data_IF_543022700100
#
_entry.id   IF_543022700100
#
_cell.length_a   1.000
_cell.length_b   1.000
_cell.length_c   1.000
_cell.angle_alpha   90.00
_cell.angle_beta   90.00
_cell.angle_gamma   90.00
#
_symmetry.space_group_name_H-M   'P 1'
#
loop_
_entity.id
_entity.type
_entity.pdbx_description
1 polymer ?
#
# COMPACT_ATOMS: atom_id res chain seq x y z
N UNK A 1 29.25 -31.14 -9.99
CA UNK A 1 28.33 -30.55 -11.00
C UNK A 1 27.85 -29.27 -10.57
N UNK A 2 28.63 -28.09 -11.06
CA UNK A 2 28.14 -26.89 -10.79
C UNK A 2 26.54 -26.50 -11.58
N UNK A 3 25.77 -26.33 -10.91
CA UNK A 3 24.36 -26.31 -11.34
C UNK A 3 24.70 -24.73 -11.43
N UNK A 4 24.54 -24.25 -12.56
CA UNK A 4 24.78 -22.97 -13.24
C UNK A 4 22.46 -22.80 -12.85
N UNK A 5 22.32 -21.95 -11.71
CA UNK A 5 21.03 -21.46 -11.24
C UNK A 5 21.01 -20.33 -12.46
N UNK A 6 20.95 -20.21 -13.94
CA UNK A 6 20.36 -19.00 -14.56
C UNK A 6 19.23 -18.45 -14.52
N UNK A 7 19.25 -17.21 -13.65
CA UNK A 7 17.58 -16.63 -13.39
C UNK A 7 17.68 -15.64 -14.34
N UNK A 8 17.30 -15.45 -15.50
CA UNK A 8 17.03 -14.41 -16.65
C UNK A 8 16.00 -13.65 -16.28
N UNK A 9 16.76 -12.51 -15.59
CA UNK A 9 15.37 -10.94 -15.93
C UNK A 9 15.95 -10.08 -17.15
N UNK A 10 15.01 -10.32 -17.65
CA UNK A 10 15.25 -9.55 -18.95
C UNK A 10 14.29 -8.05 -18.37
N UNK A 11 15.13 -7.24 -18.48
CA UNK A 11 14.35 -5.97 -18.88
C UNK A 11 14.95 -5.12 -20.01
N UNK A 12 13.98 -4.62 -20.92
CA UNK A 12 14.44 -4.22 -22.15
C UNK A 12 14.69 -2.48 -21.72
N UNK A 13 15.85 -2.01 -22.77
CA UNK A 13 16.31 -1.07 -22.17
C UNK A 13 15.95 0.36 -22.67
N UNK A 14 16.02 1.41 -22.09
CA UNK A 14 15.07 2.70 -21.75
C UNK A 14 15.60 3.75 -23.63
N UNK A 15 14.69 4.07 -23.96
CA UNK A 15 14.63 5.33 -24.26
C UNK A 15 14.59 6.47 -24.31
N UNK A 16 15.33 7.54 -24.39
CA UNK A 16 16.47 8.71 -24.38
C UNK A 16 15.42 9.96 -23.23
N UNK A 17 14.54 9.56 -23.28
CA UNK A 17 14.02 11.08 -22.82
C UNK A 17 13.34 10.97 -21.46
N UNK A 18 13.52 9.15 -20.59
CA UNK A 18 12.93 8.92 -19.67
C UNK A 18 14.31 9.05 -18.15
N UNK A 19 15.19 9.52 -17.90
CA UNK A 19 16.42 9.72 -17.75
C UNK A 19 15.98 9.96 -16.19
N UNK A 20 15.98 8.61 -15.44
CA UNK A 20 15.86 8.51 -13.70
C UNK A 20 17.60 8.47 -13.40
N UNK A 21 18.46 8.70 -13.70
CA UNK A 21 19.84 8.60 -13.43
C UNK A 21 20.90 9.70 -13.71
N UNK A 22 21.20 10.52 -12.48
CA UNK A 22 21.96 11.12 -12.95
C UNK A 22 23.44 11.22 -12.92
N UNK A 23 23.54 10.21 -11.20
CA UNK A 23 24.78 10.25 -10.47
C UNK A 23 26.19 9.48 -11.11
N UNK A 24 25.22 8.63 -12.32
CA UNK A 24 26.52 7.65 -12.48
C UNK A 24 26.82 6.33 -12.12
N UNK A 25 26.52 6.22 -10.37
CA UNK A 25 27.49 5.21 -9.34
C UNK A 25 26.16 4.16 -9.32
N UNK A 26 25.02 4.22 -9.74
CA UNK A 26 23.88 3.46 -9.49
C UNK A 26 24.30 1.95 -10.06
N UNK A 27 24.90 1.67 -10.98
CA UNK A 27 25.77 0.32 -11.62
C UNK A 27 26.85 -0.53 -10.42
N UNK A 28 27.13 0.39 -9.45
CA UNK A 28 27.90 -0.13 -8.75
C UNK A 28 27.30 -0.78 -7.57
N UNK A 29 26.26 -0.15 -7.26
CA UNK A 29 25.74 -0.96 -6.09
C UNK A 29 25.05 -2.70 -6.19
N UNK A 30 25.46 -3.04 -7.97
CA UNK A 30 25.43 -4.42 -7.68
C UNK A 30 26.49 -5.61 -6.76
N UNK A 31 27.84 -4.71 -6.90
CA UNK A 31 28.52 -5.42 -6.07
C UNK A 31 28.37 -5.28 -4.59
N UNK A 32 27.58 -4.97 -4.22
CA UNK A 32 26.74 -4.81 -2.84
C UNK A 32 26.33 -6.43 -2.35
N UNK A 33 26.30 -7.14 -3.05
CA UNK A 33 25.37 -8.09 -3.66
C UNK A 33 25.74 -9.28 -4.49
N UNK A 34 26.83 -8.71 -5.15
CA UNK A 34 27.69 -9.58 -6.08
C UNK A 34 29.32 -9.48 -5.99
N UNK A 35 30.04 -10.62 -6.14
CA UNK A 35 31.53 -10.84 -6.12
C UNK A 35 31.81 -10.33 -7.43
N UNK A 36 31.47 -10.77 -8.73
CA UNK A 36 31.15 -10.26 -10.24
C UNK A 36 30.21 -10.10 -10.74
N UNK A 37 30.90 -8.95 -11.47
CA UNK A 37 29.76 -8.31 -12.35
C UNK A 37 30.09 -8.70 -13.49
N UNK A 38 29.58 -9.55 -14.44
CA UNK A 38 29.69 -9.27 -15.49
C UNK A 38 28.80 -8.70 -16.67
N UNK A 39 28.78 -8.02 -17.86
CA UNK A 39 28.52 -7.41 -18.69
C UNK A 39 28.26 -7.99 -19.70
N UNK A 40 27.86 -8.57 -20.61
CA UNK A 40 27.84 -8.50 -21.85
C UNK A 40 26.86 -7.62 -23.06
N UNK A 41 26.98 -6.68 -23.73
CA UNK A 41 26.78 -5.91 -24.72
C UNK A 41 26.61 -5.91 -26.38
N UNK A 42 25.96 -5.45 -27.05
CA UNK A 42 25.56 -5.54 -28.47
C UNK A 42 25.04 -3.98 -28.99
N UNK A 43 25.94 -3.15 -29.23
CA UNK A 43 25.35 -2.29 -29.79
C UNK A 43 24.95 -2.38 -31.25
N UNK A 44 24.20 -1.44 -32.27
CA UNK A 44 23.83 -1.51 -33.27
C UNK A 44 25.48 -1.23 -34.35
N UNK A 45 26.05 -0.11 -33.85
CA UNK A 45 27.38 0.45 -34.37
C UNK A 45 28.80 -0.20 -34.10
N UNK A 46 28.40 -1.62 -33.25
CA UNK A 46 29.46 -2.17 -32.81
C UNK A 46 29.40 -3.69 -32.51
N UNK A 47 30.40 -4.53 -32.18
CA UNK A 47 30.57 -5.85 -31.64
C UNK A 47 30.33 -6.25 -30.62
N UNK A 48 29.94 -7.98 -30.30
CA UNK A 48 29.32 -8.11 -28.85
C UNK A 48 30.81 -8.33 -28.46
N UNK A 49 30.76 -7.23 -27.01
CA UNK A 49 31.68 -7.67 -26.38
C UNK A 49 31.50 -7.78 -24.79
N UNK A 50 31.80 -8.28 -24.02
CA UNK A 50 32.10 -8.59 -22.60
C UNK A 50 33.10 -7.72 -21.89
N UNK A 51 32.37 -7.33 -20.74
CA UNK A 51 32.89 -6.62 -19.41
C UNK A 51 32.82 -7.23 -18.43
N UNK A 52 34.03 -7.18 -17.50
CA UNK A 52 33.87 -8.32 -16.62
C UNK A 52 34.93 -7.45 -15.64
N UNK A 53 34.60 -7.21 -13.93
CA UNK A 53 35.43 -6.97 -12.96
C UNK A 53 34.50 -7.31 -11.49
N UNK A 54 35.24 -7.77 -10.86
CA UNK A 54 35.44 -8.08 -9.40
C UNK A 54 35.43 -6.70 -8.58
N UNK A 55 35.20 -5.64 -8.61
CA UNK A 55 35.47 -4.10 -8.07
C UNK A 55 36.84 -4.12 -7.61
N UNK A 56 37.77 -5.12 -8.04
CA UNK A 56 38.94 -4.61 -7.55
C UNK A 56 40.13 -4.04 -8.10
N UNK A 57 39.81 -2.08 -8.67
CA UNK A 57 40.53 -1.77 -8.91
C UNK A 57 40.33 -1.54 -10.84
N UNK A 58 40.45 -2.77 -11.21
CA UNK A 58 40.61 -3.06 -12.72
C UNK A 58 39.02 -3.86 -13.19
N UNK A 59 38.91 -4.03 -14.63
CA UNK A 59 37.68 -4.46 -15.33
C UNK A 59 38.74 -4.75 -16.56
N UNK A 60 38.21 -6.02 -17.20
CA UNK A 60 38.62 -6.53 -18.51
C UNK A 60 37.47 -6.56 -19.38
N UNK A 61 37.80 -5.88 -20.49
CA UNK A 61 36.67 -6.09 -21.89
C UNK A 61 37.34 -7.06 -22.82
N UNK A 62 36.68 -7.73 -23.48
CA UNK A 62 37.02 -9.07 -24.20
C UNK A 62 36.11 -9.14 -25.37
N UNK A 63 36.25 -9.17 -26.51
CA UNK A 63 35.15 -9.40 -27.87
C UNK A 63 34.69 -10.66 -27.19
N UNK A 64 33.07 -11.00 -27.96
CA UNK A 64 32.16 -12.16 -27.42
C UNK A 64 32.46 -13.26 -28.52
N UNK A 65 33.32 -14.13 -28.82
CA UNK A 65 33.29 -14.84 -30.20
C UNK A 65 32.46 -16.39 -29.83
N UNK A 66 32.41 -16.33 -28.64
CA UNK A 66 31.84 -17.46 -28.36
C UNK A 66 30.17 -17.88 -28.02
N UNK A 67 29.76 -16.82 -27.11
CA UNK A 67 28.29 -16.82 -26.33
C UNK A 67 27.30 -16.47 -27.44
N UNK A 68 26.16 -16.71 -26.84
CA UNK A 68 24.90 -16.33 -27.57
C UNK A 68 24.97 -14.91 -28.25
N UNK A 69 24.59 -15.01 -29.75
CA UNK A 69 24.28 -13.59 -30.19
C UNK A 69 23.05 -13.02 -29.42
N UNK A 70 23.40 -11.93 -28.90
CA UNK A 70 22.55 -11.09 -28.40
C UNK A 70 21.37 -9.99 -29.26
N UNK A 71 22.38 -9.38 -30.21
CA UNK A 71 21.21 -8.84 -31.66
C UNK A 71 21.41 -7.41 -30.96
N UNK A 72 20.93 -6.89 -30.19
CA UNK A 72 20.57 -5.90 -29.69
C UNK A 72 20.11 -5.02 -28.31
N UNK A 73 20.97 -6.23 -27.49
CA UNK A 73 20.49 -5.75 -25.76
C UNK A 73 21.78 -5.80 -24.94
N UNK A 74 21.79 -5.52 -24.01
CA UNK A 74 22.56 -6.05 -22.65
C UNK A 74 22.17 -6.86 -21.61
N UNK A 75 22.99 -7.65 -21.42
CA UNK A 75 22.83 -8.72 -20.30
C UNK A 75 23.83 -8.55 -19.22
N UNK A 76 23.43 -8.59 -17.51
CA UNK A 76 23.91 -8.04 -16.64
C UNK A 76 23.80 -9.41 -15.79
N UNK A 77 25.12 -10.40 -15.66
CA UNK A 77 25.42 -11.29 -14.98
C UNK A 77 25.64 -10.96 -13.78
N UNK A 78 25.31 -11.49 -12.66
CA UNK A 78 25.66 -11.34 -11.10
C UNK A 78 26.04 -12.11 -10.47
N UNK A 79 27.02 -12.90 -10.27
CA UNK A 79 27.82 -13.63 -9.49
C UNK A 79 27.81 -13.32 -8.10
N UNK A 80 26.69 -13.73 -7.38
CA UNK A 80 26.06 -13.22 -5.83
C UNK A 80 27.01 -14.18 -4.59
N UNK A 81 27.47 -13.16 -3.87
CA UNK A 81 28.00 -13.41 -2.67
C UNK A 81 27.73 -14.93 -1.57
N UNK A 82 28.51 -15.79 -1.10
CA UNK A 82 27.52 -16.61 -0.50
C UNK A 82 26.48 -16.53 0.45
N UNK A 83 26.78 -15.76 0.75
CA UNK A 83 25.65 -14.72 1.90
C UNK A 83 24.37 -14.27 1.34
N UNK A 84 24.36 -13.68 0.08
CA UNK A 84 23.77 -13.21 -0.79
C UNK A 84 22.76 -13.96 -1.72
N UNK A 85 22.60 -15.25 -1.20
CA UNK A 85 21.61 -16.57 -2.40
C UNK A 85 20.11 -16.51 -2.32
N UNK A 86 19.99 -15.32 -1.21
CA UNK A 86 18.88 -15.27 -0.98
C UNK A 86 18.08 -14.77 -2.03
N UNK A 87 18.60 -13.70 -2.88
CA UNK A 87 18.53 -12.99 -4.15
C UNK A 87 18.10 -14.74 -5.45
N UNK A 88 17.90 -15.42 -5.51
CA UNK A 88 17.94 -16.27 -5.71
C UNK A 88 16.40 -17.01 -5.71
N UNK A 89 15.74 -16.90 -5.00
CA UNK A 89 14.44 -17.14 -3.95
C UNK A 89 13.48 -16.22 -4.98
N UNK A 90 12.49 -17.04 -5.51
CA UNK A 90 11.55 -16.32 -6.08
C UNK A 90 10.58 -15.44 -5.88
N UNK A 91 10.95 -15.76 -3.88
CA UNK A 91 9.45 -14.72 -3.40
C UNK A 91 10.44 -13.47 -3.43
N UNK A 92 11.65 -13.44 -3.24
CA UNK A 92 12.27 -12.36 -3.17
C UNK A 92 12.69 -11.62 -4.09
N UNK A 93 13.23 -11.99 -5.41
CA UNK A 93 12.94 -11.35 -6.51
C UNK A 93 11.19 -10.52 -7.58
N UNK A 94 10.48 -11.28 -6.72
CA UNK A 94 8.82 -10.94 -6.69
C UNK A 94 8.51 -9.91 -6.16
N UNK A 95 9.41 -9.79 -5.21
CA UNK A 95 8.97 -8.14 -4.41
C UNK A 95 8.86 -7.01 -5.10
N UNK A 96 7.58 -6.34 -5.28
CA UNK A 96 7.06 -5.11 -6.86
C UNK A 96 7.88 -3.90 -6.22
N UNK A 97 8.37 -3.89 -4.94
CA UNK A 97 8.24 -2.64 -3.78
C UNK A 97 8.84 -1.12 -5.09
N UNK A 98 10.01 -1.49 -5.85
CA UNK A 98 10.87 -0.74 -6.95
C UNK A 98 10.27 -0.42 -8.12
N UNK A 99 9.99 -1.50 -8.59
CA UNK A 99 9.90 -1.62 -9.92
C UNK A 99 8.41 -1.64 -10.83
N UNK A 100 7.51 -1.12 -9.73
CA UNK A 100 5.60 -1.83 -10.63
C UNK A 100 5.03 -0.93 -11.49
N UNK A 101 5.92 0.31 -11.35
CA UNK A 101 5.46 1.29 -12.26
C UNK A 101 6.22 1.56 -13.99
N UNK A 102 7.53 0.83 -13.80
CA UNK A 102 8.34 1.10 -14.71
C UNK A 102 7.45 1.17 -16.07
N UNK A 103 7.75 1.58 -16.79
CA UNK A 103 6.75 1.42 -18.64
C UNK A 103 7.18 0.28 -19.04
N UNK A 104 7.98 -0.39 -19.24
CA UNK A 104 8.71 -1.91 -19.92
C UNK A 104 8.35 -2.91 -18.98
N UNK A 105 7.92 -3.81 -20.09
CA UNK A 105 7.49 -4.76 -19.32
C UNK A 105 8.65 -6.07 -18.71
N UNK A 106 8.30 -6.13 -17.28
CA UNK A 106 9.58 -6.43 -16.57
C UNK A 106 8.97 -8.01 -16.64
N UNK A 107 9.44 -9.12 -17.03
CA UNK A 107 9.58 -10.40 -16.95
C UNK A 107 10.47 -11.15 -16.04
N UNK A 108 9.78 -12.19 -15.50
CA UNK A 108 10.86 -13.35 -14.18
C UNK A 108 11.02 -14.64 -14.51
N UNK A 109 11.64 -15.03 -15.39
CA UNK A 109 12.11 -16.68 -15.89
C UNK A 109 11.62 -17.56 -14.40
N UNK A 110 10.65 -18.20 -14.14
CA UNK A 110 9.99 -19.21 -13.31
C UNK A 110 9.89 -20.68 -13.08
N UNK A 111 10.24 -21.36 -12.47
CA UNK A 111 10.73 -23.33 -12.48
C UNK A 111 8.81 -22.71 -12.04
N UNK A 112 7.97 -23.88 -12.76
CA UNK A 112 7.10 -24.41 -12.29
C UNK A 112 7.30 -25.88 -12.59
N UNK A 113 6.59 -26.68 -11.39
CA UNK A 113 6.82 -27.95 -11.28
C UNK A 113 5.33 -28.18 -10.96
N UNK A 114 5.25 -29.20 -12.31
CA UNK A 114 3.61 -29.78 -12.19
C UNK A 114 3.43 -30.98 -11.70
N UNK A 115 3.04 -31.56 -11.45
CA UNK A 115 2.70 -33.03 -11.06
C UNK A 115 1.55 -33.47 -12.52
N UNK A 116 1.74 -34.37 -12.53
CA UNK A 116 1.48 -35.25 -14.10
C UNK A 116 0.93 -37.08 -13.08
N UNK A 117 0.28 -37.41 -13.66
CA UNK A 117 -0.38 -38.39 -13.39
C UNK A 117 -0.06 -39.15 -14.33
N UNK A 118 0.41 -39.93 -14.75
CA UNK A 118 0.43 -41.05 -16.12
C UNK A 118 -0.61 -42.47 -15.31
N UNK A 119 -1.06 -42.89 -16.72
CA UNK A 119 -1.74 -44.38 -16.41
C UNK A 119 -0.77 -45.26 -17.60
N UNK A 120 -0.27 -46.15 -17.19
CA UNK A 120 0.81 -47.30 -18.02
C UNK A 120 -0.29 -48.07 -18.71
N UNK A 121 -0.74 -47.37 -20.03
CA UNK A 121 -1.27 -48.05 -21.15
C UNK A 121 0.16 -48.55 -22.35
N UNK A 122 0.84 -48.91 -22.05
CA UNK A 122 1.58 -49.64 -22.80
C UNK A 122 2.55 -50.50 -22.11
N UNK A 123 1.99 -52.03 -22.12
CA UNK A 123 1.78 -53.61 -21.75
C UNK A 123 1.09 -54.58 -22.29
N UNK A 124 0.61 -54.28 -23.66
CA UNK A 124 0.15 -55.62 -24.34
C UNK A 124 0.62 -55.34 -25.79
N UNK A 125 1.35 -55.57 -26.49
CA UNK A 125 1.59 -56.44 -27.41
C UNK A 125 3.08 -57.39 -27.45
N UNK A 126 2.77 -58.82 -26.97
CA UNK A 126 3.48 -59.91 -27.13
C UNK A 126 2.78 -61.29 -26.81
N UNK A 127 2.00 -62.09 -26.80
CA UNK A 127 1.78 -63.50 -27.26
C UNK A 127 0.60 -64.31 -27.93
N UNK A 128 1.64 -64.77 -28.73
CA UNK A 128 1.09 -65.75 -29.38
C UNK A 128 1.03 -67.04 -28.75
N UNK A 129 -0.11 -68.06 -29.19
CA UNK A 129 -0.22 -69.45 -29.40
C UNK A 129 0.21 -70.50 -28.08
N UNK A 130 -0.63 -70.93 -27.72
CA UNK A 130 -1.17 -72.40 -27.71
C UNK A 130 -2.02 -72.83 -26.84
N UNK A 131 -2.93 -74.03 -27.39
CA UNK A 131 -4.21 -74.89 -26.50
C UNK A 131 -3.96 -74.99 -24.46
N UNK A 132 -5.10 -74.78 -24.88
CA UNK A 132 -6.35 -75.76 -23.94
C UNK A 132 -7.84 -75.62 -23.51
N UNK A 133 -9.00 -76.08 -24.28
CA UNK A 133 -10.63 -76.19 -23.43
C UNK A 133 -10.46 -77.16 -22.55
N UNK A 134 -11.02 -77.09 -21.18
CA UNK A 134 -12.02 -78.06 -20.74
C UNK A 134 -12.54 -77.34 -19.25
N UNK A 135 -13.44 -76.88 -19.40
CA UNK A 135 -14.73 -76.75 -18.17
C UNK A 135 -14.30 -76.89 -16.85
N UNK A 136 -14.89 -75.96 -15.80
CA UNK A 136 -15.92 -75.94 -14.86
C UNK A 136 -15.40 -75.94 -13.36
N UNK A 137 -15.84 -74.61 -12.60
CA UNK A 137 -16.26 -75.27 -10.98
C UNK A 137 -15.60 -73.70 -10.15
N UNK A 138 -16.14 -73.30 -9.53
CA UNK A 138 -16.52 -72.54 -7.96
C UNK A 138 -15.23 -72.23 -7.38
N UNK A 139 -16.20 -71.07 -6.95
CA UNK A 139 -16.05 -71.03 -5.16
C UNK A 139 -14.69 -70.07 -4.49
N UNK A 140 -14.94 -68.82 -4.13
CA UNK A 140 -14.74 -68.12 -3.58
C UNK A 140 -13.55 -67.62 -2.39
N UNK A 141 -13.40 -66.29 -2.19
CA UNK A 141 -12.54 -66.15 -0.66
C UNK A 141 -11.05 -65.01 -1.24
N UNK A 142 -11.07 -64.04 -1.03
CA UNK A 142 -10.40 -63.19 -0.36
C UNK A 142 -8.57 -63.07 -0.93
N UNK A 143 -8.18 -62.35 -1.53
CA UNK A 143 -6.86 -61.44 -0.95
C UNK A 143 -6.50 -59.86 -1.62
N UNK A 144 -6.02 -59.41 -1.09
CA UNK A 144 -5.43 -58.05 -1.76
C UNK A 144 -5.56 -57.77 -3.01
N UNK A 145 -6.10 -56.65 -2.73
CA UNK A 145 -6.38 -55.10 -3.74
C UNK A 145 -4.93 -54.44 -3.72
N UNK A 146 -4.22 -55.34 -4.71
CA UNK A 146 -2.93 -54.02 -4.82
C UNK A 146 -2.78 -52.66 -5.55
N UNK A 147 -3.18 -51.85 -4.71
CA UNK A 147 -3.15 -50.55 -5.08
C UNK A 147 -2.07 -50.35 -5.69
N UNK A 148 -2.38 -50.17 -7.48
CA UNK A 148 -1.23 -50.22 -8.56
C UNK A 148 -0.79 -48.56 -7.92
N UNK A 149 0.52 -48.30 -7.41
CA UNK A 149 1.02 -47.42 -6.76
C UNK A 149 1.34 -46.27 -7.93
N UNK A 150 1.12 -45.56 -8.28
CA UNK A 150 0.46 -44.26 -9.53
C UNK A 150 1.78 -43.33 -8.99
N UNK A 151 2.69 -43.76 -10.07
CA UNK A 151 4.00 -42.89 -9.63
C UNK A 151 3.53 -41.65 -10.01
N UNK A 152 3.84 -39.98 -9.99
CA UNK A 152 3.55 -39.08 -9.39
C UNK A 152 5.41 -38.67 -9.96
N UNK A 153 5.31 -38.34 -11.39
CA UNK A 153 6.23 -37.67 -12.43
C UNK A 153 6.43 -36.10 -12.00
N UNK A 154 7.38 -35.34 -11.53
CA UNK A 154 7.55 -34.27 -11.23
C UNK A 154 8.04 -33.66 -12.66
N UNK A 155 7.06 -32.83 -13.13
CA UNK A 155 7.71 -32.48 -14.97
C UNK A 155 8.10 -30.81 -14.53
N UNK A 156 9.27 -30.23 -14.32
CA UNK A 156 9.55 -29.20 -14.35
C UNK A 156 9.64 -28.20 -15.70
N UNK A 157 8.45 -27.65 -15.28
CA UNK A 157 8.87 -26.38 -16.73
C UNK A 157 9.28 -24.79 -16.12
N UNK A 158 9.95 -23.97 -17.40
CA UNK A 158 9.94 -22.84 -17.14
C UNK A 158 9.55 -22.33 -18.19
N UNK A 159 9.06 -20.66 -17.64
CA UNK A 159 8.15 -19.95 -18.00
C UNK A 159 8.26 -18.28 -17.95
N UNK A 160 8.29 -17.40 -18.66
CA UNK A 160 8.41 -15.99 -18.43
C UNK A 160 6.98 -15.55 -18.29
N UNK A 161 7.50 -15.03 -16.47
CA UNK A 161 6.19 -14.33 -16.17
C UNK A 161 5.95 -12.84 -16.12
N UNK A 162 5.52 -12.26 -16.55
CA UNK A 162 5.20 -10.79 -16.58
C UNK A 162 4.92 -10.19 -14.22
N UNK A 163 5.98 -9.73 -14.43
CA UNK A 163 5.26 -9.08 -12.99
C UNK A 163 4.90 -7.69 -13.01
N UNK A 164 4.79 -6.86 -14.20
CA UNK A 164 4.49 -5.29 -13.27
C UNK A 164 3.07 -5.42 -14.27
N UNK A 165 2.14 -6.66 -14.18
CA UNK A 165 1.13 -5.67 -15.60
C UNK A 165 0.01 -4.36 -15.03
N UNK A 166 0.68 -4.10 -13.52
CA UNK A 166 -0.22 -2.81 -13.47
C UNK A 166 0.32 -1.57 -13.93
N UNK A 167 -0.03 -0.65 -14.68
CA UNK A 167 -0.06 0.63 -15.58
C UNK A 167 -0.27 1.64 -14.23
N UNK A 168 0.95 2.86 -14.37
CA UNK A 168 0.31 3.97 -13.37
C UNK A 168 -0.82 4.75 -14.07
N UNK A 169 -1.92 4.44 -13.47
CA UNK A 169 -3.14 5.65 -13.51
C UNK A 169 -3.21 7.17 -13.52
N UNK A 170 -2.14 7.81 -12.56
CA UNK A 170 -2.04 9.10 -12.34
C UNK A 170 -1.45 9.85 -13.46
N UNK A 171 -0.73 9.06 -14.59
CA UNK A 171 -0.27 9.47 -15.72
C UNK A 171 -1.21 10.17 -16.50
N UNK A 172 -2.72 9.40 -16.58
CA UNK A 172 -3.59 9.50 -17.80
C UNK A 172 -4.57 10.89 -17.23
N UNK A 173 -5.11 11.26 -18.13
CA UNK A 173 -5.93 12.63 -17.63
C UNK A 173 -7.26 11.72 -16.64
N UNK A 174 -7.66 12.67 -15.57
CA UNK A 174 -8.91 11.54 -14.72
C UNK A 174 -10.34 11.19 -15.77
N UNK A 175 -10.63 11.89 -16.99
CA UNK A 175 -11.26 11.63 -17.58
C UNK A 175 -11.68 10.42 -18.36
N UNK A 176 -10.67 10.04 -18.33
CA UNK A 176 -10.03 8.83 -19.48
C UNK A 176 -9.43 7.56 -18.52
N UNK A 177 -10.07 7.36 -17.17
CA UNK A 177 -9.99 6.51 -16.52
C UNK A 177 -11.28 6.13 -15.85
N UNK A 178 -11.89 4.87 -16.55
CA UNK A 178 -12.78 4.38 -15.70
C UNK A 178 -12.69 4.12 -13.92
N UNK A 179 -13.86 3.88 -13.96
CA UNK A 179 -14.36 3.88 -11.79
C UNK A 179 -13.83 2.49 -11.86
N UNK A 180 -14.22 1.37 -12.33
CA UNK A 180 -13.21 0.09 -12.71
C UNK A 180 -11.79 -0.14 -12.81
N UNK A 181 -11.10 0.61 -13.28
CA UNK A 181 -9.75 0.99 -13.36
C UNK A 181 -8.89 1.87 -11.82
N UNK A 182 -9.67 2.25 -11.17
CA UNK A 182 -9.23 3.01 -10.17
C UNK A 182 -10.09 2.03 -8.93
N UNK A 183 -10.69 0.94 -9.29
CA UNK A 183 -11.01 -0.04 -7.99
C UNK A 183 -9.92 -1.10 -8.01
N UNK A 184 -9.79 -1.39 -9.34
CA UNK A 184 -8.94 -2.57 -9.61
C UNK A 184 -7.42 -1.66 -8.93
N UNK A 185 -7.05 -0.72 -9.39
CA UNK A 185 -5.41 0.09 -8.70
C UNK A 185 -5.78 0.35 -7.44
N UNK A 186 -6.86 0.89 -6.60
CA UNK A 186 -6.56 0.43 -5.79
C UNK A 186 -6.39 -0.95 -4.70
N UNK A 187 -7.45 -2.16 -5.06
CA UNK A 187 -7.07 -3.44 -4.58
C UNK A 187 -5.60 -3.67 -4.95
N UNK A 188 -5.08 -3.69 -5.86
CA UNK A 188 -3.43 -4.05 -5.70
C UNK A 188 -2.81 -2.75 -5.08
N UNK A 189 -2.80 -2.33 -5.03
CA UNK A 189 -2.24 -0.86 -3.91
C UNK A 189 -2.17 -1.23 -2.59
N UNK A 190 -3.37 -1.84 -2.25
CA UNK A 190 -3.57 -1.72 -0.80
C UNK A 190 -4.09 -3.43 -0.20
N UNK A 191 -3.71 -4.22 -0.99
CA UNK A 191 -4.16 -5.41 -0.93
C UNK A 191 -5.77 -5.74 -0.25
N UNK A 192 -6.60 -5.08 -0.38
CA UNK A 192 -8.21 -4.90 0.02
C UNK A 192 -8.80 -5.64 -1.23
N UNK A 193 -9.78 -6.27 -0.64
CA UNK A 193 -10.72 -6.83 -1.26
C UNK A 193 -11.87 -6.21 -1.40
N UNK A 194 -12.30 -5.33 -0.59
CA UNK A 194 -13.58 -4.50 -1.10
C UNK A 194 -12.95 -2.72 -1.73
N UNK A 195 -13.85 -2.94 -2.82
CA UNK A 195 -13.43 -1.14 -2.98
C UNK A 195 -13.64 -0.03 -2.61
N UNK A 196 -12.69 0.91 -2.73
CA UNK A 196 -12.61 2.11 -2.13
C UNK A 196 -14.31 3.18 -1.92
N UNK A 197 -14.08 3.45 -0.61
CA UNK A 197 -15.30 4.65 -0.86
C UNK A 197 -15.44 5.75 -1.83
N UNK A 198 -14.73 6.32 -1.71
CA UNK A 198 -13.82 7.79 -2.70
C UNK A 198 -12.75 7.95 -3.09
N UNK A 199 -12.66 8.44 -4.56
CA UNK A 199 -11.30 8.59 -4.25
C UNK A 199 -10.97 10.01 -5.50
N UNK A 200 -9.74 10.62 -4.97
CA UNK A 200 -9.27 11.73 -5.89
C UNK A 200 -8.19 11.90 -6.42
N UNK A 201 -8.01 12.36 -7.79
CA UNK A 201 -7.22 12.32 -9.00
C UNK A 201 -6.99 13.81 -9.15
N UNK A 202 -5.92 14.46 -8.73
CA UNK A 202 -5.36 15.75 -9.07
C UNK A 202 -4.02 15.79 -9.53
N UNK A 203 -3.67 17.03 -10.10
CA UNK A 203 -2.38 17.40 -10.35
C UNK A 203 -1.91 18.61 -10.23
N UNK A 204 -0.73 18.82 -9.57
CA UNK A 204 -0.62 20.09 -8.93
C UNK A 204 0.98 20.72 -10.09
N UNK A 205 0.66 22.06 -10.15
CA UNK A 205 1.76 22.45 -10.94
C UNK A 205 2.36 23.91 -10.72
N UNK A 206 1.76 24.49 -9.41
CA UNK A 206 2.80 25.30 -8.80
C UNK A 206 3.94 25.79 -8.48
N UNK A 207 4.14 25.36 -6.95
CA UNK A 207 5.46 25.50 -6.45
C UNK A 207 6.45 23.93 -6.60
N UNK A 208 5.33 22.60 -6.73
CA UNK A 208 6.12 21.28 -7.07
C UNK A 208 5.28 20.56 -7.88
N UNK A 209 5.75 19.88 -9.18
CA UNK A 209 4.99 19.56 -10.17
C UNK A 209 5.07 17.96 -9.49
N UNK A 210 3.24 17.46 -9.28
CA UNK A 210 3.34 16.34 -8.85
C UNK A 210 1.74 16.07 -9.08
N UNK A 211 1.62 14.61 -9.26
CA UNK A 211 -0.05 14.06 -9.47
C UNK A 211 0.50 13.02 -8.63
N UNK A 212 -0.96 13.21 -7.73
CA UNK A 212 -1.38 12.14 -7.05
C UNK A 212 -3.02 11.24 -6.96
N UNK A 213 -2.99 10.55 -6.77
CA UNK A 213 -4.38 9.76 -6.57
C UNK A 213 -4.70 9.53 -4.54
N UNK A 214 -5.74 9.68 -3.93
CA UNK A 214 -5.74 9.55 -2.68
C UNK A 214 -7.22 8.94 -2.95
N UNK A 215 -7.61 7.70 -1.86
CA UNK A 215 -8.45 7.01 -2.19
C UNK A 215 -8.73 6.91 -0.26
N UNK A 216 -10.10 6.87 -0.17
CA UNK A 216 -10.97 6.85 1.05
C UNK A 216 -10.97 4.97 1.22
N UNK A 217 -10.81 4.33 2.49
CA UNK A 217 -10.77 3.27 2.29
C UNK A 217 -12.47 2.49 2.57
N UNK A 218 -13.70 1.74 2.79
CA UNK A 218 -15.27 1.34 3.05
C UNK A 218 -14.48 1.46 4.16
N UNK A 219 -13.52 0.75 5.13
CA UNK A 219 -13.77 0.62 6.30
C UNK A 219 -12.27 1.12 6.81
N UNK A 220 -12.59 1.40 8.57
CA UNK A 220 -11.39 1.43 8.95
C UNK A 220 -10.20 -0.08 8.77
N UNK A 221 -9.36 0.13 9.29
CA UNK A 221 -8.55 -1.11 9.67
C UNK A 221 -8.62 -1.09 10.69
N UNK A 222 -8.43 -1.85 11.65
CA UNK A 222 -8.20 -2.53 12.78
C UNK A 222 -7.54 -1.71 13.67
N UNK A 223 -6.29 -1.94 12.93
CA UNK A 223 -4.97 -1.26 13.43
C UNK A 223 -4.75 0.25 13.48
N UNK A 224 -5.65 1.03 12.77
CA UNK A 224 -5.40 2.28 12.37
C UNK A 224 -5.09 3.16 13.61
N UNK A 225 -5.39 2.55 15.05
CA UNK A 225 -4.85 3.73 16.44
C UNK A 225 -3.78 2.66 16.98
N UNK A 226 -3.01 2.05 16.55
CA UNK A 226 -1.80 1.30 16.77
C UNK A 226 -0.24 2.44 16.79
N UNK A 227 -0.80 3.52 17.90
CA UNK A 227 1.07 3.98 17.55
C UNK A 227 1.98 3.49 17.60
N UNK A 228 2.47 2.15 17.49
CA UNK A 228 3.25 1.57 17.08
C UNK A 228 3.59 1.11 15.11
N UNK A 229 2.18 1.74 14.76
CA UNK A 229 2.14 1.35 13.18
C UNK A 229 2.85 2.59 12.59
N UNK A 230 3.35 2.06 11.46
CA UNK A 230 4.17 3.09 10.71
C UNK A 230 3.40 3.69 9.59
N UNK A 231 2.86 4.79 9.55
CA UNK A 231 2.18 5.38 8.45
C UNK A 231 2.94 5.37 7.25
N UNK A 232 2.32 4.37 6.50
CA UNK A 232 2.62 4.03 5.10
C UNK A 232 1.71 3.55 4.31
N UNK A 233 0.94 4.32 4.38
CA UNK A 233 -0.52 4.31 3.38
C UNK A 233 -0.63 4.90 2.31
N UNK A 234 0.51 6.08 2.19
CA UNK A 234 0.91 6.81 1.11
C UNK A 234 2.25 6.41 0.53
N UNK A 235 2.32 6.24 -1.06
CA UNK A 235 3.72 6.09 -1.34
C UNK A 235 4.30 7.39 -1.91
N UNK A 236 5.32 7.84 -1.81
CA UNK A 236 6.05 8.50 -2.77
C UNK A 236 6.97 8.38 -3.97
N UNK A 237 6.61 8.47 -5.13
CA UNK A 237 7.45 7.89 -6.05
C UNK A 237 7.92 8.89 -7.15
N UNK A 238 9.29 8.81 -7.31
CA UNK A 238 10.09 9.53 -8.15
C UNK A 238 9.99 9.08 -9.68
N UNK A 239 9.73 9.84 -10.63
CA UNK A 239 9.93 9.27 -12.02
C UNK A 239 9.33 7.94 -12.07
N UNK A 240 8.16 7.76 -11.65
CA UNK A 240 7.55 6.35 -11.32
C UNK A 240 8.51 5.32 -10.28
N UNK A 241 9.91 5.22 -9.88
CA UNK A 241 10.51 4.80 -8.94
C UNK A 241 10.12 5.35 -7.96
N UNK A 242 9.21 4.09 -6.96
CA UNK A 242 9.47 4.36 -5.78
C UNK A 242 10.45 4.57 -4.49
N UNK A 243 10.18 5.41 -3.69
CA UNK A 243 11.42 6.68 -2.92
C UNK A 243 10.88 5.90 -1.83
N UNK A 244 9.88 6.33 -1.00
CA UNK A 244 9.61 6.25 0.39
C UNK A 244 8.16 5.96 0.85
N UNK A 245 7.75 5.03 1.59
CA UNK A 245 6.38 4.96 2.40
C UNK A 245 5.96 5.52 3.55
N UNK A 246 6.82 6.36 4.61
CA UNK A 246 7.36 7.01 5.56
C UNK A 246 6.74 8.14 5.46
N UNK A 247 5.65 8.58 5.52
CA UNK A 247 4.61 9.29 5.18
C UNK A 247 4.32 10.65 6.59
N UNK A 248 5.00 10.06 7.45
CA UNK A 248 4.70 11.12 8.94
C UNK A 248 5.06 12.58 8.38
N UNK A 249 5.73 12.67 7.52
CA UNK A 249 6.13 14.30 7.14
C UNK A 249 4.80 14.34 6.64
N UNK A 250 4.49 13.39 5.62
CA UNK A 250 3.57 13.92 4.47
C UNK A 250 1.97 14.00 4.35
N UNK A 251 1.47 13.32 5.53
CA UNK A 251 -0.10 13.55 5.92
C UNK A 251 0.06 13.61 7.66
N UNK A 252 -1.12 14.65 8.45
CA UNK A 252 -1.14 14.35 9.66
C UNK A 252 -1.79 12.97 9.79
N UNK A 253 -1.84 12.61 11.33
CA UNK A 253 -2.27 11.48 11.86
C UNK A 253 -3.29 10.89 11.63
N UNK A 254 -4.37 12.08 11.98
CA UNK A 254 -5.71 12.26 11.74
C UNK A 254 -6.02 11.50 10.50
N UNK A 255 -5.18 11.93 9.03
CA UNK A 255 -5.58 11.12 7.52
C UNK A 255 -5.22 10.25 7.43
N UNK A 256 -4.20 9.64 8.71
CA UNK A 256 -3.51 8.73 8.44
C UNK A 256 -4.30 7.11 7.37
N UNK A 257 -5.59 6.98 7.79
CA UNK A 257 -6.43 6.25 6.88
C UNK A 257 -6.06 6.35 5.33
N UNK A 258 -6.00 7.32 4.74
CA UNK A 258 -6.14 7.65 3.56
C UNK A 258 -5.31 6.96 2.67
N UNK A 259 -5.45 6.17 1.45
CA UNK A 259 -4.14 5.44 1.04
C UNK A 259 -4.31 6.50 -0.75
N UNK A 260 -2.85 6.05 -1.07
CA UNK A 260 -2.69 6.64 -2.07
C UNK A 260 -0.91 6.28 -2.87
N UNK A 261 -1.35 7.67 -3.84
CA UNK A 261 0.18 7.46 -4.46
C UNK A 261 0.71 9.13 -4.63
N UNK A 262 1.80 9.17 -4.74
CA UNK A 262 2.27 10.96 -4.94
C UNK A 262 3.14 10.50 -5.85
N UNK A 263 3.24 11.18 -7.32
CA UNK A 263 4.40 10.78 -8.42
C UNK A 263 4.94 12.07 -8.74
N UNK A 264 6.30 12.58 -8.23
CA UNK A 264 6.81 13.72 -9.16
C UNK A 264 7.86 13.44 -9.72
N UNK A 265 8.44 13.99 -10.64
CA UNK A 265 9.38 14.07 -11.71
C UNK A 265 10.29 15.43 -11.17
N UNK A 266 10.70 16.23 -10.37
CA UNK A 266 11.31 17.26 -9.58
C UNK A 266 11.77 16.95 -8.53
N UNK A 267 11.46 16.13 -7.81
CA UNK A 267 11.68 15.41 -6.32
C UNK A 267 13.60 15.49 -6.35
N UNK A 268 14.68 16.26 -5.95
CA UNK A 268 15.80 16.52 -5.24
C UNK A 268 16.33 14.98 -4.53
N UNK A 269 16.62 14.03 -5.37
CA UNK A 269 16.73 12.42 -3.99
C UNK A 269 18.18 13.12 -3.85
N UNK A 270 19.12 12.53 -2.68
CA UNK A 270 19.54 11.91 -1.71
C UNK A 270 20.39 11.28 -2.96
N UNK A 271 21.72 11.04 -2.50
CA UNK A 271 22.54 10.00 -4.12
C UNK A 271 22.11 8.61 -3.86
N UNK A 272 21.24 8.06 -2.60
CA UNK A 272 20.80 7.21 -2.11
C UNK A 272 19.52 6.81 -2.98
N UNK A 273 18.79 7.73 -3.27
CA UNK A 273 17.44 7.46 -3.72
C UNK A 273 16.46 7.24 -2.68
N UNK A 274 16.70 6.92 -1.53
CA UNK A 274 15.79 6.31 -0.71
C UNK A 274 15.38 7.65 0.47
N UNK A 275 15.98 8.75 0.68
CA UNK A 275 15.43 9.96 1.15
C UNK A 275 15.56 11.23 0.68
N UNK A 276 14.84 12.28 0.56
CA UNK A 276 14.88 13.79 0.28
C UNK A 276 15.70 14.62 0.64
N UNK A 277 16.51 15.04 0.15
CA UNK A 277 17.69 16.00 0.80
C UNK A 277 17.33 17.50 1.12
N UNK A 278 15.54 18.14 0.74
CA UNK A 278 14.87 19.11 1.62
C UNK A 278 13.70 18.43 1.89
N UNK A 279 13.67 18.70 3.51
CA UNK A 279 12.00 18.24 4.23
C UNK A 279 10.48 19.83 3.51
N UNK A 280 11.44 20.61 3.01
CA UNK A 280 10.39 21.92 2.69
C UNK A 280 9.29 21.54 2.04
N UNK A 281 9.88 20.65 1.01
CA UNK A 281 8.87 19.41 -0.17
C UNK A 281 8.17 19.00 0.36
N UNK A 282 8.57 18.17 1.27
CA UNK A 282 7.41 17.40 1.90
C UNK A 282 6.20 18.18 2.43
N UNK A 283 6.64 19.24 3.20
CA UNK A 283 5.78 20.37 3.77
C UNK A 283 4.94 20.91 2.37
N UNK A 284 5.02 21.32 1.53
CA UNK A 284 4.52 21.45 0.48
C UNK A 284 3.41 20.35 -0.23
N UNK A 285 4.01 19.11 -0.26
CA UNK A 285 3.31 18.14 -0.36
C UNK A 285 1.82 18.13 -0.08
N UNK A 286 2.76 17.89 1.76
CA UNK A 286 1.29 17.81 2.83
C UNK A 286 0.43 18.85 2.81
N UNK A 287 0.89 20.05 2.94
CA UNK A 287 -0.27 21.01 2.65
C UNK A 287 -1.53 21.12 1.20
N UNK A 288 -0.75 20.86 0.28
CA UNK A 288 -1.84 20.65 -0.93
C UNK A 288 -2.64 19.10 -0.61
N UNK A 289 -2.10 17.99 0.08
CA UNK A 289 -2.75 16.17 0.15
C UNK A 289 -3.77 17.04 1.20
N UNK A 290 -3.66 17.48 2.43
CA UNK A 290 -4.27 17.97 3.90
C UNK A 290 -5.63 18.51 3.15
N UNK A 291 -5.36 19.82 2.26
CA UNK A 291 -6.35 20.22 1.28
C UNK A 291 -7.14 19.66 0.18
N UNK A 292 -6.87 18.72 -0.24
CA UNK A 292 -7.31 17.67 -1.73
C UNK A 292 -8.25 16.70 -0.49
N UNK A 293 -7.77 16.05 0.81
CA UNK A 293 -8.37 15.26 1.59
C UNK A 293 -9.97 15.83 2.17
N UNK A 294 -9.55 16.97 2.43
CA UNK A 294 -10.57 17.87 3.07
C UNK A 294 -11.92 18.41 1.88
N UNK A 295 -11.03 18.59 0.52
CA UNK A 295 -12.07 18.39 -0.34
C UNK A 295 -13.22 17.48 -0.69
N UNK A 296 -12.50 16.15 -0.54
CA UNK A 296 -12.79 14.86 -1.11
C UNK A 296 -13.65 14.94 0.18
N UNK A 297 -13.56 14.75 1.18
CA UNK A 297 -14.57 14.88 2.34
C UNK A 297 -15.72 15.65 2.64
N UNK A 298 -15.55 16.75 1.78
CA UNK A 298 -17.10 17.25 1.52
C UNK A 298 -18.09 16.96 0.44
N UNK A 299 -16.83 16.09 -0.79
CA UNK A 299 -17.56 15.52 -1.78
C UNK A 299 -18.43 14.13 -1.24
N UNK A 300 -17.91 13.99 -0.53
CA UNK A 300 -18.42 12.54 0.21
C UNK A 300 -19.82 13.02 0.97
N UNK A 301 -19.74 14.25 1.66
CA UNK A 301 -21.14 14.67 2.98
C UNK A 301 -22.27 14.57 1.80
N UNK A 302 -22.31 15.54 0.23
CA UNK A 302 -23.15 15.51 -0.71
C UNK A 302 -23.34 14.36 -1.12
N UNK A 303 -23.64 12.93 -0.57
CA UNK A 303 -24.07 12.02 -0.81
C UNK A 303 -24.49 11.40 1.05
N UNK A 304 -25.95 11.41 1.12
CA UNK A 304 -26.15 11.12 2.85
C UNK A 304 -25.76 9.69 2.77
N UNK A 305 -25.53 8.57 2.18
CA UNK A 305 -25.67 7.45 2.34
C UNK A 305 -23.84 7.11 2.44
N UNK A 306 -22.89 7.71 1.30
CA UNK A 306 -21.99 7.40 1.66
C UNK A 306 -20.95 7.92 2.65
N UNK A 307 -21.59 9.08 2.81
CA UNK A 307 -21.65 10.13 4.06
C UNK A 307 -21.54 9.53 5.53
N UNK A 308 -22.75 8.54 5.74
CA UNK A 308 -23.13 7.59 7.02
C UNK A 308 -22.17 6.73 6.61
N UNK A 309 -21.69 6.11 5.96
CA UNK A 309 -20.58 4.99 6.06
C UNK A 309 -19.02 4.82 6.36
N UNK A 310 -18.72 6.43 5.85
CA UNK A 310 -17.45 7.01 5.94
C UNK A 310 -17.54 7.63 7.59
N UNK A 311 -18.64 8.19 7.91
CA UNK A 311 -18.69 8.98 9.54
C UNK A 311 -18.92 7.85 10.43
N UNK A 312 -19.08 6.72 10.41
CA UNK A 312 -19.59 5.41 11.11
C UNK A 312 -18.03 4.63 11.22
N UNK A 313 -17.38 4.92 9.57
CA UNK A 313 -15.90 4.08 9.80
C UNK A 313 -14.88 5.63 10.64
N UNK A 314 -14.91 6.09 10.33
CA UNK A 314 -14.00 7.41 10.44
C UNK A 314 -13.84 8.45 11.26
N UNK A 315 -14.95 8.41 12.54
CA UNK A 315 -15.27 9.44 13.06
C UNK A 315 -14.29 9.73 14.37
N UNK A 316 -13.43 9.05 14.65
CA UNK A 316 -12.35 9.54 15.29
C UNK A 316 -11.56 10.24 15.25
N UNK A 317 -10.71 9.96 13.53
CA UNK A 317 -10.19 10.56 12.95
C UNK A 317 -10.69 12.46 12.88
N UNK A 318 -11.77 12.52 12.80
CA UNK A 318 -12.50 13.66 12.42
C UNK A 318 -12.11 14.47 13.44
N UNK A 319 -12.50 13.63 14.33
CA UNK A 319 -12.37 14.57 15.65
C UNK A 319 -11.17 14.82 16.25
N UNK A 320 -10.06 13.88 15.70
CA UNK A 320 -8.55 14.02 15.77
C UNK A 320 -8.67 15.37 15.46
N UNK A 321 -8.58 15.40 13.93
CA UNK A 321 -8.55 17.04 13.20
C UNK A 321 -8.43 17.75 13.41
N UNK A 322 -9.95 17.92 14.27
CA UNK A 322 -10.73 19.16 15.50
C UNK A 322 -9.61 19.65 16.15
N UNK A 323 -9.49 18.28 16.98
CA UNK A 323 -8.38 18.83 17.85
C UNK A 323 -6.67 19.50 17.76
N UNK A 324 -6.16 18.77 16.68
CA UNK A 324 -4.59 19.10 16.54
C UNK A 324 -4.62 20.08 15.38
N UNK A 325 -5.72 20.01 14.07
CA UNK A 325 -5.30 20.68 12.97
C UNK A 325 -6.54 22.24 13.45
N UNK A 326 -5.79 23.09 13.83
CA UNK A 326 -6.09 24.85 14.03
C UNK A 326 -6.70 25.05 12.74
N UNK A 327 -5.80 24.80 11.69
CA UNK A 327 -5.95 25.51 10.44
C UNK A 327 -7.19 25.52 9.87
N UNK A 328 -7.72 24.15 10.02
CA UNK A 328 -8.24 23.58 9.13
C UNK A 328 -9.57 23.17 10.24
N UNK A 329 -9.32 23.69 11.15
CA UNK A 329 -10.80 23.40 12.90
C UNK A 329 -12.28 23.40 12.27
N UNK A 330 -12.76 24.72 11.20
CA UNK A 330 -13.29 25.19 10.93
C UNK A 330 -14.35 24.72 10.19
N UNK A 331 -13.32 23.81 9.04
CA UNK A 331 -13.85 23.28 7.85
C UNK A 331 -14.21 21.61 8.36
N UNK A 332 -12.99 21.26 9.13
CA UNK A 332 -13.33 20.14 9.16
C UNK A 332 -14.64 19.94 10.49
N UNK A 333 -14.86 21.17 11.15
CA UNK A 333 -15.91 20.78 12.33
C UNK A 333 -17.15 21.09 11.66
N UNK A 334 -17.52 21.36 10.01
CA UNK A 334 -18.68 21.76 9.53
C UNK A 334 -18.90 20.11 9.06
N UNK A 335 -17.82 19.24 9.24
CA UNK A 335 -18.17 17.49 8.51
C UNK A 335 -18.68 16.87 10.28
N UNK A 336 -18.65 17.38 11.51
CA UNK A 336 -19.26 16.55 12.33
C UNK A 336 -21.09 16.70 12.46
N UNK A 337 -21.75 15.51 12.29
CA UNK A 337 -23.34 15.51 12.19
C UNK A 337 -23.28 15.83 13.75
N UNK A 338 -23.09 16.92 14.42
CA UNK A 338 -24.34 17.52 15.03
C UNK A 338 -25.31 18.22 15.06
N UNK A 339 -26.52 18.22 15.26
CA UNK A 339 -27.64 18.96 15.02
C UNK A 339 -27.12 20.78 15.38
N UNK A 340 -27.28 20.48 16.79
CA UNK A 340 -27.01 22.08 17.09
C UNK A 340 -26.29 21.92 18.26
N UNK A 341 -25.41 23.08 18.73
CA UNK A 341 -24.35 23.21 19.61
C UNK A 341 -25.28 23.94 20.92
N UNK A 342 -25.19 23.84 21.92
CA UNK A 342 -26.30 24.55 22.92
C UNK A 342 -25.11 24.76 24.12
N UNK A 343 -25.59 25.71 24.94
CA UNK A 343 -24.83 25.91 26.48
C UNK A 343 -26.18 25.07 26.94
N UNK A 344 -25.33 24.43 27.98
CA UNK A 344 -26.42 23.65 29.26
C UNK A 344 -25.66 23.77 30.26
N UNK A 345 -26.66 24.13 31.39
CA UNK A 345 -26.38 24.51 33.24
C UNK A 345 -26.42 22.25 33.49
N UNK A 346 -26.84 21.39 32.67
CA UNK A 346 -26.56 20.16 33.34
C UNK A 346 -25.66 19.51 32.95
N UNK A 347 -24.74 19.86 32.98
CA UNK A 347 -23.01 20.04 33.06
C UNK A 347 -22.05 20.09 33.89
N UNK A 348 -21.52 19.32 34.81
CA UNK A 348 -20.89 20.10 36.06
C UNK A 348 -19.34 20.19 35.78
N UNK A 349 -18.89 19.12 35.51
CA UNK A 349 -16.91 19.02 35.63
C UNK A 349 -16.69 18.69 34.40
N UNK A 350 -17.87 17.70 33.53
CA UNK A 350 -17.11 18.04 31.69
C UNK A 350 -17.36 19.18 31.33
N UNK A 351 -16.03 19.52 29.77
CA UNK A 351 -16.25 20.64 29.15
C UNK A 351 -17.38 20.42 28.49
N UNK A 352 -17.94 19.38 27.89
CA UNK A 352 -18.82 19.09 26.88
C UNK A 352 -19.91 17.53 27.06
N UNK A 353 -20.67 17.41 26.29
CA UNK A 353 -21.52 16.12 26.09
C UNK A 353 -22.51 15.90 25.14
N UNK A 354 -22.61 14.84 24.58
CA UNK A 354 -23.48 14.75 22.96
C UNK A 354 -24.90 13.90 23.92
N UNK A 355 -25.53 15.08 23.53
CA UNK A 355 -27.22 14.46 23.88
C UNK A 355 -27.78 13.85 22.43
N UNK A 356 -28.83 12.63 22.68
CA UNK A 356 -29.60 12.44 21.80
C UNK A 356 -31.15 13.15 22.08
N UNK A 357 -31.53 13.60 20.76
CA UNK A 357 -32.86 14.30 20.59
C UNK A 357 -33.79 13.14 21.55
N UNK A 358 -35.27 14.34 21.77
CA UNK A 358 -35.85 13.48 22.64
C UNK A 358 -36.57 12.33 21.81
N UNK A 359 -36.48 12.21 20.30
CA UNK A 359 -37.10 11.08 19.15
C UNK A 359 -35.82 10.32 18.88
N UNK A 360 -36.46 9.24 18.57
CA UNK A 360 -35.13 8.14 18.44
C UNK A 360 -34.52 7.25 19.29
N UNK A 361 -33.43 6.89 19.21
CA UNK A 361 -32.70 5.94 19.90
C UNK A 361 -31.95 6.57 20.82
N UNK A 362 -32.07 6.02 22.39
CA UNK A 362 -30.81 6.60 23.14
C UNK A 362 -29.38 6.15 22.43
N UNK A 363 -28.41 6.62 22.87
CA UNK A 363 -26.75 6.14 22.76
C UNK A 363 -26.62 4.87 23.17
N UNK A 364 -27.64 4.64 23.79
CA UNK A 364 -27.29 3.27 24.74
C UNK A 364 -28.31 1.97 23.65
N UNK A 365 -29.31 2.91 23.40
CA UNK A 365 -30.19 1.78 22.15
C UNK A 365 -29.63 1.72 21.32
N UNK A 366 -29.36 2.59 20.53
CA UNK A 366 -28.41 2.82 19.38
C UNK A 366 -27.30 1.22 19.37
N UNK A 367 -26.56 1.33 20.58
CA UNK A 367 -25.58 0.87 20.78
C UNK A 367 -26.10 -0.62 20.64
N UNK A 368 -27.17 -0.87 21.52
CA UNK A 368 -27.62 -2.58 21.81
C UNK A 368 -27.78 -3.18 20.33
N UNK A 369 -29.15 -2.20 19.28
CA UNK A 369 -29.68 -2.53 18.69
C UNK A 369 -28.89 -2.59 17.28
N UNK A 370 -27.37 -2.06 17.49
CA UNK A 370 -26.62 -2.30 16.62
C UNK A 370 -25.38 -3.51 16.65
N UNK A 371 -25.82 -3.94 18.00
CA UNK A 371 -25.16 -5.28 18.40
C UNK A 371 -26.20 -6.30 18.35
N UNK A 372 -27.08 -6.47 17.74
CA UNK A 372 -28.18 -7.92 17.39
C UNK A 372 -27.66 -7.91 15.89
N UNK A 373 -27.17 -9.49 15.80
CA UNK A 373 -27.34 -9.86 14.33
C UNK A 373 -27.61 -10.35 13.01
N UNK A 374 -29.27 -10.12 13.77
CA UNK A 374 -30.02 -10.96 12.57
C UNK A 374 -31.09 -9.28 12.38
N UNK A 375 -30.72 -8.47 12.48
CA UNK A 375 -31.83 -6.98 12.19
C UNK A 375 -31.56 -6.66 10.88
N UNK A 376 -32.74 -5.99 10.60
CA UNK A 376 -33.35 -4.73 9.48
C UNK A 376 -32.50 -3.37 9.32
N UNK A 377 -31.51 -3.41 8.79
CA UNK A 377 -30.81 -2.01 8.33
C UNK A 377 -31.87 -1.06 8.07
N UNK A 378 -33.18 -1.45 7.42
CA UNK A 378 -33.99 -0.08 7.46
C UNK A 378 -34.63 0.34 8.45
N UNK A 379 -34.92 -0.13 9.27
CA UNK A 379 -35.03 0.76 10.35
C UNK A 379 -33.93 1.91 11.44
N UNK A 380 -32.81 1.54 10.86
CA UNK A 380 -31.84 2.26 11.23
C UNK A 380 -31.77 3.83 11.24
N UNK A 381 -32.01 4.16 10.31
CA UNK A 381 -31.97 5.33 9.37
C UNK A 381 -33.36 6.14 9.88
N UNK A 382 -34.68 5.79 9.83
CA UNK A 382 -35.59 6.34 10.43
C UNK A 382 -35.26 6.91 12.42
N UNK A 383 -34.95 5.77 13.18
CA UNK A 383 -35.19 5.67 14.55
C UNK A 383 -33.61 6.35 14.73
N UNK A 384 -33.13 6.82 14.26
CA UNK A 384 -31.33 7.39 14.37
C UNK A 384 -31.79 8.99 14.99
N UNK A 385 -31.57 9.05 16.05
CA UNK A 385 -32.09 10.31 17.23
C UNK A 385 -30.70 11.54 16.32
N UNK A 386 -31.43 12.77 16.03
CA UNK A 386 -30.39 14.05 16.28
C UNK A 386 -29.69 13.87 17.62
N UNK A 387 -28.54 14.57 17.18
CA UNK A 387 -27.40 14.73 18.37
C UNK A 387 -27.26 16.28 18.56
N UNK A 388 -27.18 16.42 19.37
CA UNK A 388 -26.96 17.96 19.98
C UNK A 388 -26.08 18.11 20.69
N UNK A 389 -25.19 18.94 20.75
CA UNK A 389 -23.75 19.33 21.48
C UNK A 389 -23.78 19.91 22.43
N UNK A 390 -23.81 19.52 24.04
CA UNK A 390 -24.16 20.48 25.02
C UNK A 390 -22.71 20.82 25.50
N UNK A 391 -22.47 22.25 25.53
CA UNK A 391 -21.32 22.76 26.18
C UNK A 391 -21.57 23.54 27.99
N UNK A 392 -20.29 23.54 28.76
CA UNK A 392 -20.42 23.94 29.80
C UNK A 392 -19.49 25.08 30.00
N UNK A 393 -20.15 26.39 29.86
CA UNK A 393 -19.05 27.57 30.03
C UNK A 393 -18.70 27.45 31.44
N UNK A 394 -18.92 27.12 32.40
CA UNK A 394 -17.72 27.20 33.32
C UNK A 394 -16.96 26.13 33.86
N UNK A 395 -16.52 25.53 33.20
CA UNK A 395 -15.01 24.62 32.70
C UNK A 395 -14.26 25.13 32.04
N UNK A 396 -12.64 25.35 33.36
CA UNK A 396 -11.54 26.01 32.79
C UNK A 396 -11.20 25.99 31.27
N UNK A 397 -11.57 24.72 30.30
CA UNK A 397 -10.82 24.27 29.49
C UNK A 397 -11.95 24.68 28.62
N UNK A 398 -12.99 25.27 28.87
CA UNK A 398 -13.95 26.20 27.82
C UNK A 398 -14.05 27.80 28.01
N UNK A 399 -13.44 28.14 28.91
CA UNK A 399 -13.65 29.24 29.76
C UNK A 399 -12.21 29.87 28.62
N UNK A 400 -10.59 29.03 29.10
CA UNK A 400 -9.29 29.12 27.81
C UNK A 400 -9.42 29.29 26.51
N UNK A 401 -10.20 28.27 26.21
CA UNK A 401 -11.05 28.52 24.70
C UNK A 401 -11.41 29.64 24.60
N UNK A 402 -12.91 30.03 25.29
CA UNK A 402 -13.36 31.06 25.17
C UNK A 402 -12.14 32.40 25.05
N UNK A 403 -11.22 32.53 26.12
CA UNK A 403 -10.39 33.44 25.76
C UNK A 403 -9.96 33.52 24.51
N UNK A 404 -9.04 32.18 24.14
CA UNK A 404 -8.36 32.20 22.75
C UNK A 404 -9.07 32.31 21.96
N UNK A 405 -10.73 32.15 21.82
CA UNK A 405 -10.81 33.00 20.55
C UNK A 405 -11.91 34.47 20.43
N UNK A 406 -11.63 34.97 21.54
CA UNK A 406 -12.06 36.57 21.73
C UNK A 406 -10.27 37.16 21.50
N UNK A 407 -9.58 36.28 21.69
CA UNK A 407 -8.14 36.65 21.54
C UNK A 407 -6.76 36.25 20.35
N UNK A 408 -7.41 35.75 19.18
CA UNK A 408 -6.42 35.04 18.34
C UNK A 408 -4.89 35.31 18.50
N UNK A 409 -4.36 34.56 18.70
CA UNK A 409 -3.10 35.15 18.69
C UNK A 409 -2.95 35.10 16.95
N UNK A 410 -1.89 36.98 17.22
CA UNK A 410 -1.13 37.01 15.90
C UNK A 410 -0.11 35.93 15.70
N UNK A 411 0.01 36.05 14.24
CA UNK A 411 0.44 34.75 13.25
C UNK A 411 1.97 34.75 14.04
N UNK A 412 2.61 35.56 14.71
CA UNK A 412 4.41 35.33 15.30
C UNK A 412 5.00 34.92 16.31
N UNK A 413 3.86 34.59 17.08
CA UNK A 413 4.01 33.61 18.41
C UNK A 413 3.91 32.44 18.31
N UNK A 414 4.80 31.74 17.72
CA UNK A 414 4.77 29.89 17.77
C UNK A 414 5.47 29.67 18.90
N UNK A 415 5.92 30.18 19.92
CA UNK A 415 6.64 29.47 21.14
C UNK A 415 5.92 29.96 22.85
N UNK A 416 5.28 29.13 23.35
CA UNK A 416 4.87 28.94 24.72
C UNK A 416 4.31 27.48 24.92
N UNK A 417 4.85 26.74 26.21
CA UNK A 417 5.00 25.55 26.26
C UNK A 417 3.68 25.03 26.58
N UNK A 418 3.52 23.68 26.30
CA UNK A 418 2.21 22.72 26.46
C UNK A 418 2.04 22.44 28.10
N UNK A 419 1.00 22.66 28.17
CA UNK A 419 0.24 22.44 28.91
C UNK A 419 0.66 21.29 30.52
N UNK A 420 0.94 21.43 31.20
CA UNK A 420 1.51 21.45 32.41
C UNK A 420 -0.36 20.56 33.11
N UNK A 421 0.03 19.00 33.08
CA UNK A 421 -1.20 18.52 33.71
C UNK A 421 -1.21 18.54 34.86
N UNK A 422 -2.75 19.02 35.56
CA UNK A 422 -3.19 19.04 36.72
C UNK A 422 -2.88 18.10 37.98
N UNK A 423 -1.33 18.06 38.66
CA UNK A 423 -0.89 17.11 39.77
C UNK A 423 -2.17 16.40 40.53
N UNK A 424 -2.23 15.54 40.37
CA UNK A 424 -3.31 14.23 41.21
C UNK A 424 -2.80 14.51 43.19
N UNK A 425 -1.92 15.37 43.48
CA UNK A 425 -1.38 15.06 44.68
C UNK A 425 -2.42 16.36 45.79
N UNK A 426 -3.49 17.03 45.76
CA UNK A 426 -4.03 17.52 46.46
C UNK A 426 -5.52 17.35 47.21
N UNK A 427 -5.76 15.99 47.16
CA UNK A 427 -7.30 15.21 47.75
C UNK A 427 -6.18 14.16 49.02
N UNK A 428 -5.59 15.47 49.68
CA UNK A 428 -5.43 14.82 51.04
C UNK A 428 -4.94 15.49 52.26
N UNK A 429 -5.77 16.61 52.64
CA UNK A 429 -6.05 16.97 53.53
C UNK A 429 -7.10 17.79 54.51
N UNK A 430 -7.68 17.54 55.67
CA UNK A 430 -8.78 18.25 56.58
C UNK A 430 -10.20 17.47 56.13
N UNK A 431 -9.56 15.97 57.00
CA UNK A 431 -10.70 15.73 58.09
C UNK A 431 -10.52 16.11 59.43
N UNK A 432 -10.85 16.96 59.98
CA UNK A 432 -11.14 17.00 61.24
C UNK A 432 -12.15 18.28 61.98
#
# INVERSE_FOLDING_TARGET
>A
MNHEFKHDICVQTLDSRHFTLQFGAGFYSAYLVAEKVVVTTKHNDDEQHVWESQAGGSFNVTRDDSGEPLGRRTTISLFLMDDQLEYLEERRIRAKKHSEFISYPIYLWVEKTTEKEISNDEDEDTKKEEEDDAEEVDEDKDKDKKKKKKKKIKEVTHECQQINKQKPIWLRKPEEVAKEEYASFYNSLTNDWEDHLAMKHFSVEEQLEFKAILFVPRRAPFDLFDARKKLNDIKLYGRRVFIMDNCEELIPEYIGFVKGVVDSDDLPLNISREMLQQNMILRVIRKNLVKKCIEMFFEIAENKEDYNKFYEAFPRNIKLGIHEDSQNRAKLADLLRVEKVVVSDRIVDSPCCVVTGEYGWTANTERIMKAQALRDSSMSAYMSSKKTMEINPDNGIMESKHVRLKNPPDADDADMPALEEPNEESKMEKVD
#
